data_IF_863841713703
#
_entry.id   IF_863841713703
#
_cell.length_a   1.000
_cell.length_b   1.000
_cell.length_c   1.000
_cell.angle_alpha   90.00
_cell.angle_beta   90.00
_cell.angle_gamma   90.00
#
_symmetry.space_group_name_H-M   'P 1'
#
loop_
_entity.id
_entity.type
_entity.pdbx_description
1 polymer ?
#
# COMPACT_ATOMS: atom_id res chain seq x y z
N UNK A 1 2.03 -31.40 -17.48
CA UNK A 1 0.46 -31.75 -17.59
C UNK A 1 0.04 -32.92 -17.10
N UNK A 2 0.36 -33.18 -15.70
CA UNK A 2 0.05 -34.40 -14.56
C UNK A 2 -1.30 -34.17 -14.21
N UNK A 3 -1.83 -35.77 -14.42
CA UNK A 3 -2.97 -36.27 -14.12
C UNK A 3 -3.91 -34.97 -13.13
N UNK A 4 -5.38 -34.73 -13.76
CA UNK A 4 -6.04 -34.32 -13.20
C UNK A 4 -6.73 -34.35 -11.88
N UNK A 5 -5.68 -34.42 -10.45
CA UNK A 5 -5.41 -34.29 -8.96
C UNK A 5 -5.75 -32.76 -8.25
N UNK A 6 -6.64 -32.02 -8.84
CA UNK A 6 -7.11 -30.97 -8.16
C UNK A 6 -7.07 -31.34 -6.77
N UNK A 7 -8.42 -31.87 -7.09
CA UNK A 7 -9.27 -32.79 -6.05
C UNK A 7 -8.18 -33.27 -4.60
N UNK A 8 -7.04 -33.38 -4.83
CA UNK A 8 -6.12 -33.51 -3.90
C UNK A 8 -4.95 -32.58 -3.01
N UNK A 9 -5.31 -31.45 -3.72
CA UNK A 9 -4.22 -30.23 -3.24
C UNK A 9 -4.90 -29.91 -2.01
N UNK A 10 -3.99 -29.65 -0.64
CA UNK A 10 -4.33 -29.17 0.52
C UNK A 10 -4.19 -27.26 0.10
N UNK A 11 -5.03 -26.66 -0.23
CA UNK A 11 -4.52 -25.30 -0.04
C UNK A 11 -3.24 -24.77 0.79
N UNK A 12 -4.17 -24.85 1.78
CA UNK A 12 -3.26 -24.24 3.12
C UNK A 12 -2.02 -24.46 3.26
N UNK A 13 -1.41 -25.34 2.40
CA UNK A 13 0.18 -25.47 1.89
C UNK A 13 0.67 -25.09 0.57
N UNK A 14 -0.05 -24.37 0.10
CA UNK A 14 0.13 -24.02 -1.39
C UNK A 14 1.11 -22.68 -1.50
N UNK A 15 2.21 -22.78 -1.85
CA UNK A 15 2.76 -21.25 -1.03
C UNK A 15 2.65 -19.98 -1.87
N UNK A 16 2.97 -18.95 -1.66
CA UNK A 16 2.03 -17.84 -2.20
C UNK A 16 2.01 -17.59 -3.72
N UNK A 17 3.41 -17.28 -4.20
CA UNK A 17 3.75 -17.37 -5.69
C UNK A 17 3.12 -18.29 -6.26
N UNK A 18 2.98 -19.68 -5.76
CA UNK A 18 1.96 -20.53 -6.31
C UNK A 18 0.47 -20.53 -6.83
N UNK A 19 -0.19 -20.08 -5.38
CA UNK A 19 -1.83 -19.54 -4.71
C UNK A 19 -2.03 -18.44 -6.33
N UNK A 20 -0.32 -17.12 -5.99
CA UNK A 20 -0.86 -16.35 -7.32
C UNK A 20 -0.96 -16.67 -8.80
N UNK A 21 -0.40 -17.32 -8.67
CA UNK A 21 -0.14 -18.04 -10.54
C UNK A 21 -1.62 -18.87 -10.64
N UNK A 22 -1.65 -19.67 -9.77
CA UNK A 22 -2.60 -20.90 -10.36
C UNK A 22 -3.82 -20.59 -9.75
N UNK A 23 -4.20 -19.16 -8.82
CA UNK A 23 -5.89 -19.27 -8.27
C UNK A 23 -6.90 -19.16 -9.95
N UNK A 24 -6.68 -18.63 -10.61
CA UNK A 24 -7.92 -19.04 -11.96
C UNK A 24 -7.99 -20.83 -12.08
N UNK A 25 -6.58 -21.31 -11.86
CA UNK A 25 -6.64 -22.58 -12.15
C UNK A 25 -8.13 -23.15 -10.97
N UNK A 26 -7.90 -22.74 -9.77
CA UNK A 26 -8.50 -23.49 -8.74
C UNK A 26 -9.88 -22.89 -8.91
N UNK A 27 -10.22 -21.70 -9.20
CA UNK A 27 -11.35 -21.50 -9.14
C UNK A 27 -11.89 -21.81 -10.97
N UNK A 28 -11.19 -22.15 -11.64
CA UNK A 28 -12.26 -23.07 -12.92
C UNK A 28 -12.43 -24.43 -12.72
N UNK A 29 -11.57 -25.47 -12.10
CA UNK A 29 -11.50 -26.75 -11.47
C UNK A 29 -11.78 -27.15 -10.39
N UNK A 30 -11.98 -26.64 -9.58
CA UNK A 30 -12.21 -26.68 -8.00
C UNK A 30 -13.00 -25.89 -7.57
N UNK A 31 -13.91 -25.35 -7.61
CA UNK A 31 -14.35 -23.81 -7.14
C UNK A 31 -14.98 -24.02 -6.02
N UNK A 32 -15.53 -24.92 -5.43
CA UNK A 32 -16.75 -25.10 -4.17
C UNK A 32 -15.31 -25.21 -3.01
N UNK A 33 -14.38 -26.63 -3.79
CA UNK A 33 -13.35 -26.59 -2.34
C UNK A 33 -12.55 -25.34 -1.94
N UNK A 34 -12.32 -24.50 -2.86
CA UNK A 34 -11.49 -23.44 -3.31
C UNK A 34 -12.18 -22.37 -2.58
N UNK A 35 -13.27 -22.03 -2.95
CA UNK A 35 -14.04 -21.15 -2.71
C UNK A 35 -14.18 -21.48 -0.50
N UNK A 36 -14.68 -22.06 -0.30
CA UNK A 36 -14.47 -22.38 0.80
C UNK A 36 -13.32 -22.69 1.94
N UNK A 37 -12.29 -22.87 1.22
CA UNK A 37 -10.77 -22.26 1.71
C UNK A 37 -10.43 -21.20 1.98
N UNK A 38 -11.09 -20.05 0.51
CA UNK A 38 -11.13 -19.20 1.06
C UNK A 38 -11.97 -18.56 2.08
N UNK A 39 -12.91 -18.64 2.16
CA UNK A 39 -14.18 -18.48 3.49
C UNK A 39 -13.29 -19.11 4.73
N UNK A 40 -12.56 -19.92 4.73
CA UNK A 40 -12.25 -20.66 6.03
C UNK A 40 -10.43 -19.26 6.65
N UNK A 41 -9.87 -19.19 5.67
CA UNK A 41 -8.78 -18.35 5.20
C UNK A 41 -9.66 -16.83 6.44
N UNK A 42 -10.51 -16.35 5.71
CA UNK A 42 -11.07 -14.97 5.86
C UNK A 42 -11.79 -14.98 7.26
N UNK A 43 -12.27 -16.15 7.81
CA UNK A 43 -12.83 -16.34 8.87
C UNK A 43 -11.61 -16.78 10.08
N UNK A 44 -10.81 -17.00 9.42
CA UNK A 44 -9.17 -16.95 10.32
C UNK A 44 -9.05 -18.72 11.09
N UNK A 45 -9.89 -19.63 10.52
CA UNK A 45 -9.65 -20.90 10.60
C UNK A 45 -8.46 -21.50 10.02
N UNK A 46 -8.11 -21.01 8.62
CA UNK A 46 -7.15 -21.35 7.76
C UNK A 46 -5.80 -20.30 7.81
N UNK A 47 -5.06 -20.69 6.96
CA UNK A 47 -3.82 -19.57 6.65
C UNK A 47 -3.60 -19.72 5.19
N UNK A 48 -3.06 -18.47 4.84
CA UNK A 48 -3.06 -18.23 3.06
C UNK A 48 -1.34 -17.90 3.31
N UNK A 49 -0.58 -18.01 2.93
CA UNK A 49 0.84 -18.22 2.67
C UNK A 49 1.22 -16.49 1.99
N UNK A 50 1.48 -15.78 2.30
CA UNK A 50 1.93 -14.28 1.87
C UNK A 50 3.76 -13.96 1.47
N UNK A 51 4.66 -14.75 2.61
CA UNK A 51 5.26 -14.42 3.39
C UNK A 51 6.91 -14.18 1.83
N UNK A 52 5.86 -14.68 0.61
CA UNK A 52 7.75 -14.63 -0.56
C UNK A 52 7.14 -13.56 -1.32
N UNK A 53 5.80 -13.01 -1.57
CA UNK A 53 5.55 -12.23 -2.68
C UNK A 53 5.60 -10.47 -1.85
N UNK A 54 6.13 -9.84 -2.85
CA UNK A 54 6.73 -8.29 -2.30
C UNK A 54 5.26 -7.62 -2.42
N UNK A 55 5.19 -6.40 -1.76
CA UNK A 55 3.98 -5.71 -2.01
C UNK A 55 3.36 -5.42 -2.89
N UNK A 56 4.35 -5.08 -3.99
CA UNK A 56 3.69 -4.55 -5.21
C UNK A 56 3.56 -5.84 -6.30
N UNK A 57 4.19 -6.92 -6.22
CA UNK A 57 3.39 -8.33 -6.64
C UNK A 57 2.28 -8.61 -6.40
N UNK A 58 1.89 -8.38 -5.23
CA UNK A 58 0.44 -8.34 -4.59
C UNK A 58 -0.71 -7.77 -5.59
N UNK A 59 -0.56 -6.44 -5.61
CA UNK A 59 -1.00 -5.48 -6.16
C UNK A 59 -1.34 -5.61 -7.73
N UNK A 60 0.08 -6.16 -8.08
CA UNK A 60 -0.26 -6.60 -9.48
C UNK A 60 -0.92 -7.38 -10.20
N UNK A 61 -1.24 -8.18 -9.23
CA UNK A 61 -1.51 -9.37 -9.81
C UNK A 61 -3.29 -8.74 -9.45
N UNK A 62 -3.64 -7.79 -8.74
CA UNK A 62 -5.06 -7.09 -10.00
C UNK A 62 -5.29 -6.96 -10.92
N UNK A 63 -4.42 -6.53 -11.76
CA UNK A 63 -4.57 -6.50 -13.41
C UNK A 63 -4.47 -7.28 -13.98
N UNK A 64 -4.51 -8.75 -13.69
CA UNK A 64 -4.26 -9.86 -14.45
C UNK A 64 -5.66 -10.28 -14.73
N UNK A 65 -6.64 -10.02 -13.60
CA UNK A 65 -8.20 -10.49 -14.64
C UNK A 65 -8.79 -10.21 -13.00
N UNK A 66 -10.80 -10.19 -13.19
CA UNK A 66 -11.57 -10.57 -12.35
C UNK A 66 -11.50 -11.56 -11.48
N UNK A 67 -11.00 -12.91 -11.78
CA UNK A 67 -10.92 -13.97 -11.21
C UNK A 67 -9.97 -14.24 -10.24
N UNK A 68 -9.92 -14.29 -9.13
CA UNK A 68 -9.69 -14.31 -7.68
C UNK A 68 -8.74 -13.43 -7.01
N UNK A 69 -9.83 -12.21 -7.10
CA UNK A 69 -9.36 -10.91 -6.45
C UNK A 69 -9.31 -11.43 -4.71
N UNK A 70 -10.43 -11.87 -4.23
CA UNK A 70 -10.79 -12.75 -3.24
C UNK A 70 -9.04 -13.21 -2.46
N UNK A 71 -8.83 -13.82 -3.18
CA UNK A 71 -6.97 -14.24 -3.29
C UNK A 71 -5.91 -13.20 -3.01
N UNK A 72 -5.69 -12.27 -3.77
CA UNK A 72 -5.11 -10.98 -3.58
C UNK A 72 -5.25 -10.18 -2.40
N UNK A 73 -6.80 -10.02 -2.11
CA UNK A 73 -6.65 -9.55 -0.79
C UNK A 73 -6.67 -10.33 0.67
N UNK A 74 -7.15 -11.62 0.17
CA UNK A 74 -6.19 -12.19 1.59
C UNK A 74 -5.12 -12.40 2.11
N UNK A 75 -4.07 -12.11 0.60
CA UNK A 75 -2.74 -12.14 0.59
C UNK A 75 -1.99 -10.74 1.35
N UNK A 76 -2.94 -9.56 0.53
CA UNK A 76 -2.10 -8.53 1.15
C UNK A 76 -2.52 -8.68 2.56
N UNK A 77 -3.83 -8.79 2.97
CA UNK A 77 -3.84 -9.00 4.49
C UNK A 77 -3.00 -9.48 5.72
N UNK A 78 -2.89 -10.65 4.81
CA UNK A 78 -1.98 -11.57 5.91
C UNK A 78 -0.40 -11.05 5.80
N UNK A 79 0.00 -10.26 4.53
CA UNK A 79 1.41 -9.52 4.62
C UNK A 79 1.03 -7.88 5.85
N UNK A 80 -0.10 -7.19 5.73
CA UNK A 80 -0.31 -6.71 6.56
C UNK A 80 -0.08 -7.04 7.78
N UNK A 81 -0.78 -7.89 8.47
CA UNK A 81 -0.82 -8.65 9.53
C UNK A 81 -0.26 -9.20 10.54
N UNK A 82 0.80 -9.89 9.27
CA UNK A 82 2.40 -10.27 10.19
C UNK A 82 3.22 -9.16 10.03
N UNK A 83 3.07 -8.50 9.21
CA UNK A 83 3.85 -6.65 9.77
C UNK A 83 3.28 -6.00 10.77
N UNK A 84 2.22 -5.90 11.53
CA UNK A 84 1.50 -5.37 12.54
C UNK A 84 1.85 -6.30 13.62
N UNK A 85 2.21 -7.84 13.57
CA UNK A 85 2.45 -8.57 14.87
C UNK A 85 3.93 -8.24 15.03
N UNK A 86 5.03 -7.80 14.13
CA UNK A 86 5.96 -6.79 14.54
C UNK A 86 5.96 -5.53 15.10
N UNK A 87 5.29 -4.90 15.00
CA UNK A 87 5.25 -3.48 14.94
C UNK A 87 4.43 -2.38 14.01
N UNK A 88 3.79 -1.08 14.88
CA UNK A 88 3.18 -0.38 13.84
C UNK A 88 4.82 0.71 13.50
N UNK A 89 4.46 1.30 12.41
CA UNK A 89 5.19 2.59 11.87
C UNK A 89 4.65 3.69 12.83
N UNK A 90 5.40 3.73 13.70
CA UNK A 90 5.38 5.09 14.09
C UNK A 90 5.77 6.30 13.87
N UNK A 91 4.56 7.48 13.62
CA UNK A 91 5.32 8.77 13.26
C UNK A 91 5.85 9.00 11.82
N UNK A 92 5.26 7.39 11.12
CA UNK A 92 5.67 7.78 9.54
C UNK A 92 4.68 8.19 8.15
N UNK A 93 4.76 9.16 7.58
CA UNK A 93 4.34 9.30 6.51
C UNK A 93 4.85 8.82 4.89
N UNK A 94 4.30 8.76 4.16
CA UNK A 94 4.53 8.17 2.69
C UNK A 94 4.47 9.17 1.70
N UNK A 95 5.25 9.93 0.71
CA UNK A 95 5.29 10.42 -0.01
C UNK A 95 4.95 9.87 -1.52
N UNK A 96 4.03 9.87 -2.22
CA UNK A 96 3.95 8.75 -3.35
C UNK A 96 4.23 9.37 -4.63
N UNK A 97 5.28 8.97 -5.08
CA UNK A 97 5.26 9.49 -6.86
C UNK A 97 4.29 8.52 -7.38
N UNK A 98 3.27 9.57 -8.35
CA UNK A 98 2.39 8.71 -9.58
C UNK A 98 2.17 9.20 -10.78
N UNK A 99 3.26 9.93 -11.07
CA UNK A 99 3.55 10.56 -12.21
C UNK A 99 3.77 9.56 -12.94
N UNK A 100 3.76 9.99 -14.65
CA UNK A 100 3.24 9.02 -16.03
C UNK A 100 5.21 8.44 -16.45
N UNK A 101 5.47 8.65 -15.59
CA UNK A 101 7.32 8.25 -15.51
C UNK A 101 7.26 7.09 -14.67
N UNK A 102 6.56 6.82 -13.42
CA UNK A 102 6.53 5.62 -12.87
C UNK A 102 5.63 4.50 -13.45
N UNK A 103 4.94 4.50 -14.42
CA UNK A 103 4.69 3.82 -15.15
C UNK A 103 5.39 2.28 -15.58
N UNK A 104 4.31 0.71 -14.96
CA UNK A 104 4.85 -0.02 -14.69
C UNK A 104 5.19 -0.31 -13.38
N UNK A 105 6.32 -1.23 -13.32
CA UNK A 105 6.79 -2.15 -11.61
C UNK A 105 7.03 -0.75 -10.67
N UNK A 106 7.89 0.66 -11.56
CA UNK A 106 7.65 1.71 -10.34
C UNK A 106 6.51 1.86 -9.32
N UNK A 107 5.13 2.35 -10.44
CA UNK A 107 4.06 2.23 -9.97
C UNK A 107 3.35 1.48 -9.47
N UNK A 108 3.49 0.55 -9.42
CA UNK A 108 3.25 -0.70 -8.40
C UNK A 108 3.79 -0.50 -6.88
N UNK A 109 5.41 -0.23 -6.95
CA UNK A 109 6.17 -0.26 -5.67
C UNK A 109 5.73 0.79 -4.89
N UNK A 110 5.53 1.87 -5.87
CA UNK A 110 4.96 3.35 -5.21
C UNK A 110 3.54 2.92 -4.63
N UNK A 111 2.45 2.93 -5.29
CA UNK A 111 1.23 2.49 -4.33
C UNK A 111 1.33 1.52 -3.59
N UNK A 112 2.08 0.38 -3.52
CA UNK A 112 1.80 -0.88 -2.65
C UNK A 112 2.69 -0.47 -1.22
N UNK A 113 3.77 0.39 -1.22
CA UNK A 113 4.86 0.87 0.31
C UNK A 113 3.66 1.93 0.61
N UNK A 114 3.35 3.20 -0.53
CA UNK A 114 2.54 3.85 -0.07
C UNK A 114 1.04 3.47 1.07
N UNK A 115 0.47 2.43 0.16
CA UNK A 115 -0.77 1.80 1.25
C UNK A 115 -0.31 0.97 2.31
N UNK A 116 1.07 0.45 2.41
CA UNK A 116 1.46 -0.17 3.20
C UNK A 116 1.65 0.85 4.92
N UNK A 117 2.71 1.78 3.92
CA UNK A 117 3.30 2.72 4.94
C UNK A 117 2.00 3.16 5.75
N UNK A 118 0.76 3.48 4.74
CA UNK A 118 -0.63 4.39 5.74
C UNK A 118 -0.99 3.14 6.18
N UNK A 119 -1.13 1.55 5.67
CA UNK A 119 -2.03 0.96 6.67
C UNK A 119 -1.16 0.82 8.17
N UNK A 120 -0.27 0.50 8.06
CA UNK A 120 0.81 0.54 9.27
C UNK A 120 1.27 1.43 10.48
N UNK A 121 0.44 2.89 9.69
CA UNK A 121 0.91 4.03 10.30
C UNK A 121 0.23 3.98 11.66
N UNK A 122 -0.20 4.83 13.08
CA UNK A 122 -0.66 5.42 13.54
C UNK A 122 -1.69 6.35 13.60
N UNK A 123 -2.79 6.42 14.71
CA UNK A 123 -3.68 7.90 14.50
C UNK A 123 -2.79 9.08 15.15
N UNK A 124 -2.87 10.12 14.46
CA UNK A 124 -3.83 10.53 13.41
C UNK A 124 -2.99 10.49 11.98
N UNK A 125 -2.31 9.75 11.48
CA UNK A 125 -1.67 9.72 10.09
C UNK A 125 -1.71 8.54 9.50
N UNK A 126 -2.45 7.22 10.10
CA UNK A 126 -3.26 6.13 9.64
C UNK A 126 -4.06 6.94 8.65
N UNK A 127 -4.11 6.14 7.44
CA UNK A 127 -5.04 6.06 6.27
C UNK A 127 -4.33 6.98 5.20
N UNK A 128 -3.04 7.47 5.70
CA UNK A 128 -3.23 8.72 5.05
C UNK A 128 -1.66 8.93 4.06
N UNK A 129 -1.65 9.82 2.96
CA UNK A 129 -0.80 9.43 2.12
C UNK A 129 -0.65 10.96 1.48
N UNK A 130 0.82 11.14 1.41
CA UNK A 130 1.19 12.65 0.57
C UNK A 130 1.64 12.60 -1.06
N UNK A 131 0.97 13.17 -1.88
CA UNK A 131 1.19 13.35 -3.11
C UNK A 131 2.59 13.73 -3.45
N UNK A 132 3.45 13.03 -4.19
CA UNK A 132 4.70 13.57 -4.93
C UNK A 132 4.73 14.91 -5.99
N UNK A 133 4.13 15.96 -5.76
CA UNK A 133 3.64 17.17 -6.26
C UNK A 133 4.04 18.41 -6.16
N UNK A 134 4.37 19.36 -6.98
CA UNK A 134 4.43 20.84 -6.83
C UNK A 134 3.62 21.24 -5.83
N UNK A 135 2.12 21.43 -5.62
CA UNK A 135 1.30 21.07 -5.23
C UNK A 135 0.68 20.02 -4.07
N UNK A 136 1.63 18.82 -3.31
CA UNK A 136 1.17 18.18 -2.40
C UNK A 136 -0.12 18.71 -1.65
N UNK A 137 -1.06 17.22 -1.93
CA UNK A 137 -1.61 17.10 -0.70
C UNK A 137 -1.70 15.96 -0.01
N UNK A 138 -2.17 16.08 1.02
CA UNK A 138 -2.58 14.85 2.03
C UNK A 138 -4.06 14.26 1.73
N UNK A 139 -3.93 13.16 1.25
CA UNK A 139 -5.01 12.55 1.24
C UNK A 139 -5.28 11.32 1.93
N UNK A 140 -6.57 11.76 2.80
CA UNK A 140 -6.84 10.03 3.23
C UNK A 140 -7.50 9.11 2.27
N UNK A 141 -7.18 7.81 1.88
CA UNK A 141 -6.88 6.84 0.91
C UNK A 141 -8.37 6.61 1.29
N UNK A 142 -9.12 6.31 0.38
CA UNK A 142 -10.63 6.12 0.07
C UNK A 142 -10.71 4.07 -0.55
N UNK A 143 -11.80 3.61 -0.35
CA UNK A 143 -12.30 2.17 -0.91
C UNK A 143 -12.01 1.18 0.14
N UNK A 144 -13.20 0.66 -0.11
CA UNK A 144 -13.11 -0.61 0.24
C UNK A 144 -12.72 -2.01 0.65
N UNK A 145 -12.00 -1.88 -0.65
CA UNK A 145 -11.25 -2.94 -0.86
C UNK A 145 -9.75 -2.72 -1.75
N UNK A 146 -8.23 -3.81 -1.89
CA UNK A 146 -6.98 -3.31 -2.37
C UNK A 146 -7.26 -2.71 -3.29
N UNK A 147 -8.03 -3.66 -4.53
CA UNK A 147 -8.41 -2.80 -5.68
C UNK A 147 -8.97 -1.13 -5.86
N UNK A 148 -10.01 -0.42 -5.08
CA UNK A 148 -10.36 0.46 -5.26
C UNK A 148 -8.78 1.48 -4.46
N UNK A 149 -8.86 1.18 -3.18
CA UNK A 149 -7.85 2.06 -3.03
C UNK A 149 -6.28 2.20 -3.74
N UNK A 150 -6.04 1.31 -3.96
CA UNK A 150 -4.90 1.30 -5.35
C UNK A 150 -5.41 1.75 -6.20
N UNK A 151 -6.46 1.87 -6.71
CA UNK A 151 -7.17 2.89 -7.73
C UNK A 151 -7.34 4.31 -7.07
N UNK A 152 -7.47 4.47 -6.06
CA UNK A 152 -7.57 5.55 -5.38
C UNK A 152 -6.08 6.40 -5.53
N UNK A 153 -5.07 5.74 -5.04
CA UNK A 153 -3.61 6.20 -5.01
C UNK A 153 -3.21 6.36 -6.30
N UNK A 154 -2.97 5.73 -7.00
CA UNK A 154 -2.63 5.51 -8.56
C UNK A 154 -3.65 6.80 -9.34
N UNK A 155 -4.60 7.72 -9.14
CA UNK A 155 -5.28 8.31 -9.67
C UNK A 155 -4.88 9.98 -8.71
N UNK A 156 -4.73 9.66 -7.74
CA UNK A 156 -4.43 11.57 -7.29
C UNK A 156 -3.26 12.29 -8.08
N UNK A 157 -3.64 13.51 -8.04
CA UNK A 157 -2.87 14.42 -9.06
C UNK A 157 -1.44 14.62 -8.21
N UNK A 158 -0.55 14.41 -9.46
CA UNK A 158 0.79 14.54 -9.52
C UNK A 158 0.87 15.75 -10.25
N UNK A 159 1.90 16.59 -9.88
CA UNK A 159 2.11 17.73 -10.42
C UNK A 159 3.62 17.80 -11.09
N UNK A 160 4.06 17.44 -11.81
CA UNK A 160 5.92 17.15 -12.48
C UNK A 160 6.71 17.02 -11.37
N UNK A 161 6.94 17.71 -10.46
CA UNK A 161 7.95 17.76 -9.20
C UNK A 161 7.33 17.62 -7.60
N UNK A 162 8.22 17.70 -6.99
CA UNK A 162 7.60 17.52 -5.34
C UNK A 162 8.49 19.38 -4.64
N UNK A 163 7.63 19.99 -3.64
CA UNK A 163 7.78 20.60 -3.02
C UNK A 163 7.99 20.53 -1.31
N UNK A 164 9.18 19.97 -0.58
CA UNK A 164 9.13 19.42 0.34
C UNK A 164 8.67 20.38 1.53
N UNK A 165 8.68 21.60 1.08
CA UNK A 165 8.65 22.39 2.74
C UNK A 165 7.12 22.81 2.38
N UNK A 166 6.22 22.72 1.23
CA UNK A 166 4.42 22.06 1.59
C UNK A 166 4.64 21.05 2.24
N UNK A 167 4.89 19.92 1.90
CA UNK A 167 4.83 18.73 2.76
C UNK A 167 5.33 18.61 4.01
N UNK A 168 6.33 19.58 4.55
CA UNK A 168 6.58 19.91 5.76
C UNK A 168 5.24 21.32 6.50
N UNK A 169 5.27 21.94 5.58
CA UNK A 169 3.72 22.98 6.11
C UNK A 169 2.57 21.66 6.26
N UNK A 170 2.31 20.88 5.49
CA UNK A 170 1.04 20.29 5.33
C UNK A 170 0.64 19.62 6.81
N UNK A 171 2.03 19.10 7.08
CA UNK A 171 1.97 18.21 8.48
C UNK A 171 2.10 18.91 9.82
N UNK A 172 2.63 20.01 9.91
CA UNK A 172 2.38 21.10 10.68
C UNK A 172 1.05 21.58 10.64
N UNK A 173 0.23 21.61 9.38
CA UNK A 173 -1.30 21.92 9.58
C UNK A 173 -2.20 20.86 10.29
N UNK A 174 -1.80 19.57 9.98
CA UNK A 174 -2.43 18.52 10.40
C UNK A 174 -2.07 18.61 12.16
N UNK A 175 -0.56 18.80 12.18
CA UNK A 175 -0.24 18.85 13.75
C UNK A 175 -0.92 20.38 14.81
N UNK A 176 -0.97 21.33 14.08
CA UNK A 176 -1.66 22.80 14.82
C UNK A 176 -3.44 22.51 14.88
N UNK A 177 -3.72 21.87 14.03
CA UNK A 177 -5.71 21.75 13.73
C UNK A 177 -5.78 20.62 14.96
N UNK A 178 -4.90 19.47 14.52
CA UNK A 178 -4.99 18.31 15.71
C UNK A 178 -4.85 18.29 17.32
N UNK A 179 -3.87 19.71 17.32
CA UNK A 179 -3.40 19.97 18.98
C UNK A 179 -2.18 18.68 19.67
N UNK A 180 -1.45 18.04 18.18
CA UNK A 180 -0.85 16.54 18.42
C UNK A 180 0.36 17.37 19.23
N UNK A 181 0.21 16.40 20.25
CA UNK A 181 1.97 16.11 21.35
C UNK A 181 3.19 16.71 20.51
N UNK A 182 4.47 16.59 20.53
CA UNK A 182 5.29 16.49 19.52
C UNK A 182 5.72 15.03 19.80
N UNK A 183 5.20 13.88 20.71
CA UNK A 183 5.80 12.80 20.60
C UNK A 183 4.83 11.91 19.75
N UNK A 184 3.67 13.00 18.95
CA UNK A 184 2.79 12.36 18.11
C UNK A 184 3.25 13.01 16.14
N UNK A 185 4.36 13.76 16.32
CA UNK A 185 4.41 14.80 15.06
C UNK A 185 5.68 13.75 14.46
N UNK A 186 5.15 13.62 13.23
CA UNK A 186 6.25 12.73 12.03
C UNK A 186 7.29 12.87 12.13
N UNK A 187 8.51 12.22 12.45
CA UNK A 187 9.75 11.74 12.22
C UNK A 187 10.18 10.74 11.67
N UNK A 188 9.54 10.10 10.20
CA UNK A 188 10.06 9.91 9.14
C UNK A 188 8.84 9.58 7.94
N UNK A 189 9.70 10.34 6.61
CA UNK A 189 8.49 10.37 5.45
C UNK A 189 9.41 9.87 4.97
N UNK A 190 8.79 8.48 4.05
CA UNK A 190 9.43 7.84 3.02
C UNK A 190 8.87 8.52 1.93
N UNK A 191 9.92 8.69 0.82
CA UNK A 191 9.44 9.14 -0.14
C UNK A 191 9.63 7.98 -1.35
N UNK A 192 8.85 7.44 -2.48
CA UNK A 192 8.75 6.31 -3.34
C UNK A 192 8.77 7.30 -4.71
N UNK A 193 9.93 7.46 -5.30
CA UNK A 193 9.57 7.89 -6.86
C UNK A 193 11.27 7.70 -7.27
N UNK A 194 11.03 7.61 -9.09
CA UNK A 194 11.95 7.44 -9.77
C UNK A 194 13.37 8.59 -10.08
N UNK A 195 12.82 9.40 -9.91
CA UNK A 195 13.59 10.96 -9.36
C UNK A 195 15.06 10.29 -9.01
N UNK A 196 16.20 10.74 -10.35
CA UNK A 196 17.03 10.99 -9.76
C UNK A 196 17.07 12.42 -9.31
N UNK A 197 17.59 12.90 -7.84
CA UNK A 197 17.12 14.45 -7.18
C UNK A 197 18.31 15.20 -7.86
N UNK A 198 17.51 15.65 -9.22
CA UNK A 198 17.96 17.00 -9.45
C UNK A 198 17.63 18.39 -9.07
N UNK A 199 16.55 18.82 -8.40
CA UNK A 199 15.89 19.12 -7.88
C UNK A 199 14.58 19.23 -6.82
N UNK A 200 15.33 18.41 -5.71
CA UNK A 200 13.86 18.75 -4.64
C UNK A 200 13.23 20.22 -3.82
N UNK A 201 13.75 21.29 -4.23
CA UNK A 201 13.74 22.52 -3.97
C UNK A 201 13.94 23.55 -4.84
N UNK A 202 12.94 24.27 -5.66
CA UNK A 202 13.33 25.72 -6.58
C UNK A 202 13.73 27.11 -5.30
N UNK A 203 12.89 26.75 -4.08
CA UNK A 203 13.19 27.91 -3.34
C UNK A 203 14.26 27.90 -2.14
N UNK A 204 14.54 28.63 -1.55
CA UNK A 204 15.58 29.55 -0.18
C UNK A 204 14.29 29.34 0.91
N UNK A 205 14.70 28.51 1.91
CA UNK A 205 13.35 28.35 3.15
C UNK A 205 13.44 29.35 3.93
N UNK A 206 12.19 29.89 3.47
CA UNK A 206 11.60 31.10 4.18
C UNK A 206 10.62 30.71 5.37
N UNK A 207 11.25 31.00 6.72
CA UNK A 207 10.28 30.58 7.98
C UNK A 207 8.43 31.28 8.05
N UNK A 208 8.33 30.69 8.01
CA UNK A 208 6.55 30.90 7.94
C UNK A 208 5.65 30.95 9.01
N UNK A 209 6.62 29.98 9.97
CA UNK A 209 5.84 29.91 11.40
C UNK A 209 6.77 30.77 12.67
N UNK A 210 6.25 31.26 13.40
CA UNK A 210 6.83 31.50 14.65
C UNK A 210 7.93 30.30 15.29
N UNK A 211 8.96 30.82 15.66
CA UNK A 211 9.44 29.91 16.64
C UNK A 211 8.54 28.90 17.60
N UNK A 212 8.39 27.83 17.83
CA UNK A 212 7.85 27.06 18.47
C UNK A 212 8.35 27.74 20.51
N UNK A 213 7.70 28.22 21.34
CA UNK A 213 8.47 28.35 22.53
C UNK A 213 7.85 26.68 23.32
#
# INVERSE_FOLDING_TARGET
MSSNQLSSIPYNRVASVAMTLYKEIFLLHDKVRFEKYLEDVEAGTSKIAAGALLPHQIIHSLEEGDLGGKVVELQWKRMVDDMLEHGKMRNCMAVCDVSSSMSGTPMDVSVALGLLVSELSEEPWKGKVITFSERPQLHLIQGDDLRSKCGFVRNMDWGMNTNFQKVFDLLLEVAVNGNLRPEHMIKRIFVFSDMEFDMASLLEYVAKWPPFN
#
